data_IF_719713693636
#
_entry.id   IF_719713693636
#
_cell.length_a   1.000
_cell.length_b   1.000
_cell.length_c   1.000
_cell.angle_alpha   90.00
_cell.angle_beta   90.00
_cell.angle_gamma   90.00
#
_symmetry.space_group_name_H-M   'P 1'
#
loop_
_entity.id
_entity.type
_entity.pdbx_description
1 polymer ?
#
# COMPACT_ATOMS: atom_id res chain seq x y z
N UNK A 1 4.35 -11.62 18.71
CA UNK A 1 3.55 -12.10 17.66
C UNK A 1 2.24 -11.38 17.58
N UNK A 2 2.26 -11.37 15.80
CA UNK A 2 0.87 -10.00 15.62
C UNK A 2 -0.41 -10.99 15.60
N UNK A 3 -1.13 -10.08 16.52
CA UNK A 3 -3.13 -10.71 17.13
C UNK A 3 -3.84 -9.53 16.34
N UNK A 4 -4.55 -10.41 15.64
CA UNK A 4 -5.74 -9.26 15.11
C UNK A 4 -7.26 -10.11 15.87
N UNK A 5 -7.79 -9.51 16.45
CA UNK A 5 -9.04 -10.18 16.75
C UNK A 5 -10.38 -9.88 15.97
N UNK A 6 -10.45 -8.85 15.14
CA UNK A 6 -11.00 -9.16 13.70
C UNK A 6 -10.63 -8.48 13.04
N UNK A 7 -11.22 -8.52 11.43
CA UNK A 7 -10.97 -8.25 10.21
C UNK A 7 -12.29 -7.90 9.80
N UNK A 8 -12.13 -6.44 8.97
CA UNK A 8 -12.98 -5.63 8.52
C UNK A 8 -12.89 -5.37 6.81
N UNK A 9 -13.36 -5.71 6.07
CA UNK A 9 -13.18 -5.74 4.23
C UNK A 9 -13.87 -4.25 4.37
N UNK A 10 -13.66 -3.22 4.30
CA UNK A 10 -13.92 -1.59 4.43
C UNK A 10 -14.94 -2.13 3.12
N UNK A 11 -15.93 -1.19 3.66
CA UNK A 11 -17.54 -1.03 2.12
C UNK A 11 -16.79 0.31 1.49
N UNK A 12 -16.22 1.54 2.38
CA UNK A 12 -15.82 2.92 1.63
C UNK A 12 -14.87 3.65 2.48
N UNK A 13 -14.45 4.49 2.08
CA UNK A 13 -12.95 5.20 2.47
C UNK A 13 -13.78 5.32 3.55
N UNK A 14 -15.12 6.12 3.75
CA UNK A 14 -15.74 6.93 5.21
C UNK A 14 -15.58 6.05 6.13
N UNK A 15 -15.89 4.89 6.14
CA UNK A 15 -15.93 3.46 6.90
C UNK A 15 -14.50 3.29 7.60
N UNK A 16 -13.46 3.19 6.63
CA UNK A 16 -12.35 2.98 6.73
C UNK A 16 -11.80 4.37 7.85
N UNK A 17 -11.95 5.06 7.18
CA UNK A 17 -11.56 6.54 8.30
C UNK A 17 -11.93 6.42 9.79
N UNK A 18 -13.50 5.91 9.88
CA UNK A 18 -14.12 6.12 11.20
C UNK A 18 -13.77 5.00 11.76
N UNK A 19 -13.50 3.68 10.93
CA UNK A 19 -12.81 2.66 11.76
C UNK A 19 -11.26 2.94 12.05
N UNK A 20 -10.33 3.68 11.40
CA UNK A 20 -8.85 4.32 11.83
C UNK A 20 -8.99 5.22 12.80
N UNK A 21 -9.67 5.76 13.37
CA UNK A 21 -9.99 6.65 14.63
C UNK A 21 -9.42 6.17 15.82
N UNK A 22 -9.24 4.93 15.98
CA UNK A 22 -9.08 4.11 16.57
C UNK A 22 -7.84 3.63 16.75
N UNK A 23 -7.14 3.94 17.85
CA UNK A 23 -5.41 3.62 17.65
C UNK A 23 -5.39 1.97 17.94
N UNK A 24 -6.13 1.61 18.17
CA UNK A 24 -6.02 -0.09 18.61
C UNK A 24 -6.53 -1.04 17.29
N UNK A 25 -6.95 0.38 16.07
CA UNK A 25 -7.39 -0.64 14.81
C UNK A 25 -6.14 0.08 13.75
N UNK A 26 -5.99 -1.04 12.86
CA UNK A 26 -4.55 -0.80 11.81
C UNK A 26 -5.47 -1.29 10.26
N UNK A 27 -4.77 -0.10 9.97
CA UNK A 27 -5.47 -0.12 7.90
C UNK A 27 -3.78 -1.44 7.61
N UNK A 28 -4.63 -2.47 6.70
CA UNK A 28 -4.02 -3.70 6.36
C UNK A 28 -3.20 -2.83 4.77
N UNK A 29 -2.07 -3.14 4.28
CA UNK A 29 -1.59 -2.81 2.73
C UNK A 29 -0.94 -4.45 2.74
N UNK A 30 0.07 -4.19 2.49
CA UNK A 30 0.60 -5.78 1.92
C UNK A 30 1.02 -6.55 3.34
N UNK A 31 1.07 -6.12 4.15
CA UNK A 31 1.26 -6.82 5.28
C UNK A 31 2.55 -7.35 6.21
N UNK A 32 3.03 -6.54 4.59
CA UNK A 32 4.61 -7.79 4.91
C UNK A 32 5.86 -7.40 6.34
N UNK A 33 5.98 -5.93 6.80
CA UNK A 33 5.85 -5.61 7.92
C UNK A 33 5.56 -5.91 9.01
N UNK A 34 3.72 -5.68 9.15
CA UNK A 34 3.46 -5.88 9.93
C UNK A 34 3.06 -6.89 10.84
N UNK A 35 2.87 -8.15 9.68
CA UNK A 35 3.05 -9.58 10.09
C UNK A 35 3.98 -10.04 10.51
N UNK A 36 5.31 -9.28 10.61
CA UNK A 36 6.66 -9.68 11.25
C UNK A 36 6.54 -8.54 13.27
N UNK A 37 5.44 -8.03 13.21
CA UNK A 37 5.23 -7.04 14.02
C UNK A 37 4.77 -8.04 15.18
N UNK A 38 4.97 -7.56 16.80
CA UNK A 38 3.94 -7.83 17.82
C UNK A 38 2.71 -6.96 18.14
N UNK A 39 1.84 -6.68 17.34
CA UNK A 39 1.33 -5.44 17.96
C UNK A 39 0.28 -6.28 18.32
N UNK A 40 -1.10 -5.96 18.83
CA UNK A 40 -2.24 -6.35 19.42
C UNK A 40 -3.39 -5.56 18.54
N UNK A 41 -4.32 -5.98 17.43
CA UNK A 41 -4.66 -4.92 16.58
C UNK A 41 -6.14 -5.71 16.91
N UNK A 42 -7.00 -4.49 17.06
CA UNK A 42 -8.70 -5.14 17.35
C UNK A 42 -9.10 -4.90 16.22
N UNK A 43 -9.14 -4.20 15.22
CA UNK A 43 -9.42 -4.83 13.76
C UNK A 43 -8.56 -4.02 12.60
N UNK A 44 -8.50 -4.96 11.86
CA UNK A 44 -7.57 -5.35 10.91
C UNK A 44 -8.65 -4.58 10.00
N UNK A 45 -8.45 -3.23 9.23
CA UNK A 45 -9.48 -2.54 8.13
C UNK A 45 -8.61 -3.00 7.09
N UNK A 46 -9.43 -3.66 5.79
CA UNK A 46 -8.68 -4.00 4.61
C UNK A 46 -9.25 -2.91 3.74
N UNK A 47 -8.74 -2.77 2.68
CA UNK A 47 -8.68 -1.41 2.10
C UNK A 47 -9.10 -1.98 0.35
N UNK A 48 -8.90 -3.36 0.30
CA UNK A 48 -8.62 -4.44 -1.31
C UNK A 48 -9.96 -4.11 -2.18
N UNK A 49 -11.34 -4.21 -1.26
CA UNK A 49 -12.45 -3.55 -1.84
C UNK A 49 -12.78 -2.30 -2.45
N UNK A 50 -11.88 -1.29 -2.34
CA UNK A 50 -11.93 -0.25 -2.74
C UNK A 50 -11.62 0.68 -3.76
N UNK A 51 -10.88 -0.46 -4.47
CA UNK A 51 -10.79 0.06 -6.12
C UNK A 51 -9.27 0.94 -6.16
N UNK A 52 -8.24 0.77 -4.91
CA UNK A 52 -7.24 1.53 -4.75
C UNK A 52 -6.15 1.56 -4.95
N UNK A 53 -6.02 0.78 -5.88
CA UNK A 53 -4.95 -0.09 -6.48
C UNK A 53 -4.63 -0.15 -7.96
N UNK A 54 -5.19 1.53 -8.55
CA UNK A 54 -5.22 1.68 -9.83
C UNK A 54 -4.04 2.77 -10.05
N UNK A 55 -3.43 2.80 -11.46
CA UNK A 55 -2.46 3.87 -11.87
C UNK A 55 -3.40 4.48 -13.32
N UNK A 56 -3.88 6.04 -12.60
CA UNK A 56 -4.56 6.64 -13.76
C UNK A 56 -3.97 7.52 -14.48
N UNK A 57 -3.94 7.67 -15.68
CA UNK A 57 -3.47 8.45 -16.32
C UNK A 57 -4.26 9.47 -16.95
N UNK A 58 -3.84 10.82 -16.72
CA UNK A 58 -4.90 12.25 -17.60
C UNK A 58 -4.11 12.70 -18.10
N UNK A 59 -4.37 13.85 -19.13
CA UNK A 59 -2.99 14.54 -19.39
C UNK A 59 -2.54 15.47 -18.89
N UNK A 60 -2.81 15.71 -17.39
CA UNK A 60 -2.49 16.59 -17.13
C UNK A 60 -0.94 15.91 -15.71
N UNK A 61 -1.70 14.62 -15.51
CA UNK A 61 -0.91 13.81 -14.13
C UNK A 61 -1.28 12.46 -14.05
N UNK A 62 -0.66 11.59 -13.41
CA UNK A 62 -0.69 10.42 -12.95
C UNK A 62 -1.29 9.90 -11.38
N UNK A 63 -2.44 9.54 -11.20
CA UNK A 63 -2.98 9.24 -9.80
C UNK A 63 -3.12 8.04 -9.58
N UNK A 64 -2.41 7.62 -8.77
CA UNK A 64 -1.84 6.55 -8.26
C UNK A 64 -2.51 6.32 -6.72
N UNK A 65 -3.37 4.48 -6.87
CA UNK A 65 -4.07 4.38 -5.65
C UNK A 65 -3.47 3.95 -4.66
N UNK A 66 -3.79 4.31 -3.38
CA UNK A 66 -2.20 3.81 -2.04
C UNK A 66 -2.11 2.17 -1.77
N UNK A 67 -3.30 1.31 -2.63
CA UNK A 67 -3.11 -0.17 -2.74
C UNK A 67 -2.64 -0.70 -4.07
N UNK A 68 -1.72 0.20 -4.55
CA UNK A 68 -0.57 -0.25 -6.02
C UNK A 68 0.23 -0.64 -5.24
N UNK A 69 0.70 -2.04 -5.84
CA UNK A 69 2.28 -2.68 -5.60
C UNK A 69 3.15 -2.01 -6.04
N UNK A 70 4.40 -1.65 -5.38
CA UNK A 70 5.44 -1.38 -5.66
C UNK A 70 5.92 -1.96 -7.44
N UNK A 71 5.82 -3.32 -7.15
CA UNK A 71 5.61 -4.30 -8.63
C UNK A 71 4.98 -3.48 -9.98
N UNK A 72 3.59 -3.33 -9.94
CA UNK A 72 2.82 -2.66 -10.70
C UNK A 72 3.52 -1.22 -11.13
N UNK A 73 4.22 -0.43 -9.90
CA UNK A 73 4.59 1.03 -10.33
C UNK A 73 5.95 0.61 -11.00
N UNK A 74 6.82 -0.69 -10.85
CA UNK A 74 7.80 -0.93 -11.62
C UNK A 74 7.53 -0.98 -13.28
N UNK A 75 6.57 -1.66 -13.22
CA UNK A 75 6.32 -2.05 -14.59
C UNK A 75 5.61 -1.16 -15.25
N UNK A 76 4.66 -0.39 -15.20
CA UNK A 76 4.08 0.68 -15.52
C UNK A 76 4.70 1.59 -16.85
N UNK A 77 4.54 0.78 -18.23
CA UNK A 77 5.54 1.49 -18.94
C UNK A 77 5.09 2.48 -19.14
N UNK A 78 3.35 3.50 -19.04
CA UNK A 78 3.81 5.04 -19.67
C UNK A 78 4.09 5.89 -18.69
N UNK A 79 3.73 5.51 -16.79
CA UNK A 79 4.94 6.12 -15.91
C UNK A 79 5.95 6.53 -16.05
N UNK A 80 6.66 5.31 -16.47
CA UNK A 80 7.88 5.16 -16.34
C UNK A 80 8.74 5.53 -18.01
N UNK A 81 7.73 5.86 -18.78
CA UNK A 81 8.30 7.07 -19.82
C UNK A 81 8.48 8.05 -19.36
N UNK A 82 6.78 8.87 -18.85
CA UNK A 82 6.97 10.13 -18.88
C UNK A 82 8.05 10.57 -17.79
N UNK A 83 8.06 9.64 -16.80
CA UNK A 83 9.32 10.09 -15.24
C UNK A 83 10.60 9.58 -15.96
N UNK A 84 10.86 9.12 -16.92
CA UNK A 84 12.57 8.43 -17.47
C UNK A 84 13.19 7.62 -16.79
N UNK A 85 12.35 6.95 -16.03
CA UNK A 85 12.49 5.36 -15.80
C UNK A 85 12.75 5.97 -14.12
N UNK A 86 12.67 7.10 -13.28
CA UNK A 86 13.03 7.42 -12.00
C UNK A 86 12.03 6.57 -11.15
N UNK A 87 10.75 5.90 -11.46
CA UNK A 87 9.88 5.13 -9.99
C UNK A 87 10.40 4.23 -10.17
N UNK A 88 10.28 3.24 -11.43
CA UNK A 88 11.00 2.01 -11.59
C UNK A 88 12.29 2.08 -10.79
N UNK A 89 13.48 2.81 -10.74
CA UNK A 89 14.76 2.85 -10.16
C UNK A 89 14.60 2.99 -8.78
N UNK A 90 13.35 3.89 -8.41
CA UNK A 90 13.37 4.15 -6.78
C UNK A 90 12.78 2.56 -6.58
N UNK A 91 12.03 2.06 -6.86
CA UNK A 91 11.67 0.91 -6.24
C UNK A 91 12.05 -0.54 -6.54
N UNK A 92 13.02 -0.53 -8.12
CA UNK A 92 13.22 -2.10 -8.12
C UNK A 92 14.26 -3.08 -7.20
N UNK A 93 15.30 -2.08 -6.54
CA UNK A 93 16.36 -2.87 -5.85
C UNK A 93 15.33 -2.61 -3.85
N UNK A 94 14.13 -2.05 -3.92
CA UNK A 94 13.47 -2.56 -2.81
C UNK A 94 12.88 -4.03 -2.53
N UNK A 95 14.11 -4.79 -1.32
CA UNK A 95 14.28 -6.35 -1.05
C UNK A 95 14.44 -7.18 -2.13
N UNK A 96 13.40 -7.70 -3.06
CA UNK A 96 12.56 -8.73 -4.11
C UNK A 96 11.43 -8.68 -4.90
N UNK A 97 11.54 -9.46 -5.68
CA UNK A 97 9.75 -9.21 -6.86
C UNK A 97 9.23 -9.47 -5.70
N UNK A 98 9.31 -10.87 -5.23
CA UNK A 98 7.97 -11.36 -4.08
C UNK A 98 7.44 -10.19 -3.36
N UNK A 99 8.78 -9.59 -2.54
CA UNK A 99 8.02 -8.42 -1.90
C UNK A 99 7.74 -7.81 -2.62
N UNK A 100 8.07 -7.32 -3.65
CA UNK A 100 7.09 -5.76 -4.23
C UNK A 100 6.27 -6.07 -5.18
N UNK A 101 5.56 -7.55 -4.90
CA UNK A 101 4.18 -8.13 -5.86
C UNK A 101 3.35 -7.56 -4.65
N UNK A 102 3.43 -7.73 -3.14
CA UNK A 102 2.70 -7.43 -1.81
C UNK A 102 2.60 -5.83 -1.44
N UNK A 103 4.10 -4.99 -1.49
CA UNK A 103 4.33 -4.25 -0.82
C UNK A 103 3.34 -3.02 -1.80
N UNK A 104 2.77 -1.95 -0.80
CA UNK A 104 2.08 -1.17 -1.63
C UNK A 104 2.78 0.12 -1.48
N UNK A 105 2.21 0.80 -2.23
CA UNK A 105 2.45 2.47 -2.38
C UNK A 105 2.48 3.48 -1.37
N UNK A 106 1.14 3.18 -0.65
CA UNK A 106 0.68 3.34 0.75
C UNK A 106 1.11 3.23 2.23
N UNK A 107 1.53 1.95 1.87
CA UNK A 107 2.15 1.34 2.69
C UNK A 107 4.12 1.70 3.33
N UNK A 108 4.63 1.95 1.89
CA UNK A 108 5.78 2.64 2.03
C UNK A 108 6.00 4.05 2.43
N UNK A 109 4.87 4.54 2.20
CA UNK A 109 5.02 6.16 2.49
C UNK A 109 4.60 6.43 3.74
N UNK A 110 3.80 5.42 4.31
CA UNK A 110 3.29 5.78 5.69
C UNK A 110 4.87 5.41 6.72
N UNK A 111 4.87 4.00 6.72
CA UNK A 111 5.74 3.17 7.31
C UNK A 111 7.42 4.12 7.34
N UNK A 112 7.42 5.25 6.17
CA UNK A 112 8.72 5.95 6.41
C UNK A 112 10.15 5.32 6.33
N UNK A 113 10.04 4.29 5.89
CA UNK A 113 11.32 3.36 6.02
C UNK A 113 12.26 3.93 4.95
N UNK A 114 13.50 3.92 5.45
CA UNK A 114 14.94 4.18 4.45
C UNK A 114 15.05 3.97 3.42
N UNK A 115 14.62 2.81 3.45
CA UNK A 115 15.43 2.54 2.02
C UNK A 115 13.89 2.47 0.80
N UNK A 116 12.86 3.06 1.16
CA UNK A 116 11.58 3.24 0.40
C UNK A 116 11.83 4.67 -0.28
#
# INVERSE_FOLDING_TARGET
MLKIKEYVKAESLEQAYELNQKRTNCILGGMLWLKMSNQNVQKAIDLSGLGLNQIEETEEEFRIGCMTTLRELECHERLNQWCEGAVKDAVSDIVGVQFRNLATIGGSIFGRYGFS
#
